data_IF_453520775265
#
_entry.id   IF_453520775265
#
_cell.length_a   1.000
_cell.length_b   1.000
_cell.length_c   1.000
_cell.angle_alpha   90.00
_cell.angle_beta   90.00
_cell.angle_gamma   90.00
#
_symmetry.space_group_name_H-M   'P 1'
#
loop_
_entity.id
_entity.type
_entity.pdbx_description
1 polymer ?
#
# COMPACT_ATOMS: atom_id res chain seq x y z
N UNK A 1 65.22 -13.35 1.63
CA UNK A 1 64.10 -12.65 2.01
C UNK A 1 63.12 -12.01 0.50
N UNK A 2 63.38 -11.48 -0.84
CA UNK A 2 62.58 -11.74 -2.05
C UNK A 2 61.58 -12.55 -2.46
N UNK A 3 61.77 -13.57 -2.41
CA UNK A 3 61.10 -14.94 -2.16
C UNK A 3 59.31 -14.62 -1.09
N UNK A 4 59.76 -13.89 0.01
CA UNK A 4 59.08 -14.25 1.01
C UNK A 4 57.96 -13.29 0.86
N UNK A 5 58.30 -11.72 0.44
CA UNK A 5 57.97 -10.76 -0.03
C UNK A 5 56.56 -10.64 -0.86
N UNK A 6 57.39 -11.52 -2.40
CA UNK A 6 56.39 -12.28 -3.26
C UNK A 6 54.79 -12.37 -3.04
N UNK A 7 54.71 -13.15 -1.85
CA UNK A 7 54.06 -14.44 -1.79
C UNK A 7 52.70 -13.60 -0.60
N UNK A 8 53.39 -12.73 0.02
CA UNK A 8 52.79 -11.96 1.16
C UNK A 8 51.76 -10.64 0.37
N UNK A 9 52.69 -10.47 -0.90
CA UNK A 9 51.81 -9.35 -1.34
C UNK A 9 50.75 -9.67 -2.04
N UNK A 10 50.90 -11.22 -3.11
CA UNK A 10 49.59 -12.24 -3.80
C UNK A 10 48.50 -11.99 -2.87
N UNK A 11 48.67 -12.78 -1.69
CA UNK A 11 48.15 -12.90 -0.44
C UNK A 11 47.11 -11.78 0.12
N UNK A 12 47.63 -10.63 0.14
CA UNK A 12 47.18 -9.81 0.75
C UNK A 12 46.44 -8.85 -0.91
N UNK A 13 46.54 -9.47 -1.87
CA UNK A 13 45.67 -8.60 -2.86
C UNK A 13 44.60 -9.69 -3.36
N UNK A 14 44.69 -10.56 -2.83
CA UNK A 14 43.42 -11.77 -3.14
C UNK A 14 42.45 -11.60 -2.03
N UNK A 15 42.94 -11.45 -1.01
CA UNK A 15 41.96 -11.17 0.24
C UNK A 15 40.66 -9.84 -0.02
N UNK A 16 41.74 -8.81 -0.41
CA UNK A 16 40.58 -7.66 -1.08
C UNK A 16 39.74 -8.07 -1.95
N UNK A 17 39.63 -9.08 -2.62
CA UNK A 17 38.54 -9.05 -3.68
C UNK A 17 37.54 -10.11 -3.60
N UNK A 18 37.21 -10.25 -1.73
CA UNK A 18 36.33 -11.23 -1.37
C UNK A 18 35.53 -10.02 -0.33
N UNK A 19 35.84 -9.07 -0.22
CA UNK A 19 34.93 -7.76 0.32
C UNK A 19 34.33 -7.93 -0.83
N UNK A 20 33.13 -8.66 -0.36
CA UNK A 20 31.61 -8.02 -1.30
C UNK A 20 31.32 -6.46 -0.82
N UNK A 21 31.64 -5.59 -1.78
CA UNK A 21 31.03 -4.54 -1.34
C UNK A 21 29.40 -4.47 -0.80
N UNK A 22 29.17 -5.05 0.32
CA UNK A 22 27.53 -4.80 0.46
C UNK A 22 27.32 -3.30 0.19
N UNK A 23 26.29 -3.30 -0.35
CA UNK A 23 25.72 -2.22 -1.11
C UNK A 23 25.26 -1.68 0.22
N UNK A 24 25.71 -0.46 1.21
CA UNK A 24 25.13 0.22 2.16
C UNK A 24 24.07 0.16 1.74
N UNK A 25 23.16 -0.77 2.17
CA UNK A 25 21.68 -1.05 2.55
C UNK A 25 20.97 0.43 3.25
N UNK A 26 20.59 1.32 2.40
CA UNK A 26 20.26 3.01 3.29
C UNK A 26 19.07 1.98 4.28
N UNK A 27 19.65 2.49 5.61
CA UNK A 27 19.08 1.54 6.58
C UNK A 27 18.08 1.82 6.41
N UNK A 28 17.13 0.99 6.41
CA UNK A 28 16.04 0.98 6.57
C UNK A 28 15.15 1.33 7.59
N UNK A 29 14.59 2.80 7.59
CA UNK A 29 14.03 3.42 9.04
C UNK A 29 12.70 2.65 9.34
N UNK A 30 12.75 1.99 10.81
CA UNK A 30 11.90 1.35 11.12
C UNK A 30 10.96 1.94 11.21
N UNK A 31 9.21 1.67 11.36
CA UNK A 31 7.93 2.41 11.19
C UNK A 31 8.07 3.21 13.30
N UNK A 32 8.80 2.61 14.15
CA UNK A 32 9.02 3.67 15.07
C UNK A 32 9.77 4.58 15.06
N UNK A 33 9.98 5.12 14.17
CA UNK A 33 10.53 6.61 13.59
C UNK A 33 9.74 7.23 12.81
N UNK A 34 8.65 6.79 12.74
CA UNK A 34 7.13 7.19 11.93
C UNK A 34 6.40 7.98 13.30
N UNK A 35 5.65 8.87 12.76
CA UNK A 35 4.66 9.67 14.14
C UNK A 35 3.41 9.10 13.71
N UNK A 36 3.19 8.21 14.64
CA UNK A 36 1.77 7.84 14.48
C UNK A 36 1.15 7.14 15.79
N UNK A 37 -0.25 7.91 16.13
CA UNK A 37 -1.05 7.46 17.37
C UNK A 37 -2.40 6.91 17.14
N UNK A 38 -3.34 6.59 18.60
CA UNK A 38 -4.82 6.10 17.91
C UNK A 38 -5.68 6.37 19.14
N UNK A 39 -6.62 7.27 18.60
CA UNK A 39 -7.88 8.04 19.33
C UNK A 39 -8.78 6.26 19.23
N UNK A 40 -10.11 6.43 19.87
CA UNK A 40 -11.36 5.69 19.56
C UNK A 40 -11.51 5.25 18.25
N UNK A 41 -11.31 4.27 17.49
CA UNK A 41 -11.69 4.19 16.09
C UNK A 41 -11.03 4.51 15.37
N UNK A 42 -10.04 5.29 15.92
CA UNK A 42 -8.99 5.67 14.27
C UNK A 42 -7.40 5.69 14.96
N UNK A 43 -6.61 5.28 13.87
CA UNK A 43 -5.20 5.59 13.27
C UNK A 43 -4.91 6.81 12.96
N UNK A 44 -4.02 7.88 13.62
CA UNK A 44 -3.53 8.61 12.85
C UNK A 44 -2.19 8.60 12.66
N UNK A 45 -1.22 8.92 11.67
CA UNK A 45 -0.07 8.53 11.02
C UNK A 45 0.18 9.76 9.98
N UNK A 46 1.35 10.49 10.79
CA UNK A 46 1.91 11.89 10.32
C UNK A 46 2.29 11.74 8.89
N UNK A 47 1.44 12.67 8.06
CA UNK A 47 2.26 12.49 6.43
C UNK A 47 3.41 13.55 6.54
N UNK A 48 4.48 12.70 7.01
CA UNK A 48 5.80 13.89 6.36
C UNK A 48 6.89 13.48 5.99
N UNK A 49 7.61 13.96 5.72
CA UNK A 49 9.01 13.39 4.39
C UNK A 49 9.30 12.39 5.04
N UNK A 50 9.42 11.87 6.49
CA UNK A 50 9.64 10.42 6.85
C UNK A 50 9.36 9.66 6.44
N UNK A 51 7.81 9.67 6.36
CA UNK A 51 6.55 8.75 5.75
C UNK A 51 6.90 8.34 4.39
N UNK A 52 6.76 9.61 3.82
CA UNK A 52 6.74 9.39 2.25
C UNK A 52 8.33 8.53 1.85
N UNK A 53 9.77 9.13 2.25
CA UNK A 53 10.45 8.30 2.20
C UNK A 53 10.88 7.04 2.49
N UNK A 54 10.65 6.99 3.82
CA UNK A 54 10.12 5.61 4.00
C UNK A 54 9.38 4.28 3.11
N UNK A 55 8.55 4.73 3.07
CA UNK A 55 7.36 4.08 2.10
C UNK A 55 7.92 3.76 0.57
N UNK A 56 8.71 4.96 -0.13
CA UNK A 56 9.59 5.25 -1.36
C UNK A 56 10.77 3.85 -1.28
N UNK A 57 11.04 3.44 -0.25
CA UNK A 57 12.13 2.30 -0.17
C UNK A 57 11.65 1.42 -0.68
N UNK A 58 10.56 0.70 -0.40
CA UNK A 58 9.74 -0.49 -0.60
C UNK A 58 8.44 -0.71 -0.51
N UNK A 59 7.83 0.19 -1.33
CA UNK A 59 6.19 0.44 -1.70
C UNK A 59 5.33 -0.61 -1.00
N UNK A 60 6.10 -2.11 -1.09
CA UNK A 60 4.59 -3.22 -0.67
C UNK A 60 5.05 -3.46 0.49
N UNK A 61 6.67 -3.74 1.11
CA UNK A 61 6.80 -4.12 2.46
C UNK A 61 6.59 -3.00 3.46
N UNK A 62 7.27 -1.95 3.07
CA UNK A 62 7.04 -0.61 3.96
C UNK A 62 5.72 -0.63 4.84
N UNK A 63 4.65 -0.29 3.46
CA UNK A 63 3.14 -0.15 3.89
C UNK A 63 2.49 -0.92 4.64
N UNK A 64 3.12 -2.04 4.26
CA UNK A 64 2.57 -3.57 4.59
C UNK A 64 2.82 -3.52 6.56
N UNK A 65 4.10 -2.92 6.70
CA UNK A 65 5.05 -2.88 8.13
C UNK A 65 4.13 -1.33 9.07
N UNK A 66 3.40 -0.53 8.18
CA UNK A 66 2.71 0.60 8.38
C UNK A 66 1.63 0.28 9.04
N UNK A 67 1.15 -0.57 8.01
CA UNK A 67 0.03 -1.51 8.30
C UNK A 67 -0.40 -2.09 9.81
N UNK A 68 0.51 -3.06 9.87
CA UNK A 68 1.12 -3.67 11.43
C UNK A 68 1.15 -2.87 12.48
N UNK A 69 2.05 -2.19 12.41
CA UNK A 69 2.04 -1.16 13.05
C UNK A 69 1.21 -0.47 13.96
N UNK A 70 0.84 0.22 13.10
CA UNK A 70 -0.51 0.77 13.36
C UNK A 70 -1.76 0.19 13.89
N UNK A 71 -2.57 -0.98 13.60
CA UNK A 71 -3.19 -1.66 13.81
C UNK A 71 -2.58 -2.56 15.48
N UNK A 72 -1.31 -3.08 15.69
CA UNK A 72 -0.89 -3.03 17.03
C UNK A 72 -0.70 -2.38 18.11
N UNK A 73 -0.34 -0.66 17.87
CA UNK A 73 -1.06 0.11 18.19
C UNK A 73 -2.24 -0.20 18.54
N UNK A 74 -3.43 0.17 17.90
CA UNK A 74 -4.61 0.14 18.16
C UNK A 74 -4.90 -0.87 19.13
N UNK A 75 -4.45 -1.97 18.79
CA UNK A 75 -5.28 -3.07 19.63
C UNK A 75 -4.44 -3.13 20.96
N UNK A 76 -2.77 -2.70 21.01
CA UNK A 76 -2.11 -2.24 22.47
C UNK A 76 -2.93 -1.67 23.92
N UNK A 77 -3.55 -0.31 22.50
CA UNK A 77 -4.60 0.91 23.18
C UNK A 77 -5.56 0.84 23.88
N UNK A 78 -6.16 -0.30 23.58
CA UNK A 78 -8.01 -0.35 23.24
C UNK A 78 -8.29 -1.68 23.88
N UNK A 79 -7.35 -2.97 23.54
CA UNK A 79 -7.46 -4.50 23.67
C UNK A 79 -8.22 -4.93 22.44
N UNK A 80 -9.06 -4.19 21.77
CA UNK A 80 -9.57 -4.61 20.34
C UNK A 80 -8.84 -4.23 19.13
N UNK A 81 -8.94 -5.27 18.22
CA UNK A 81 -8.80 -5.05 16.87
C UNK A 81 -9.24 -3.47 16.16
N UNK A 82 -9.11 -3.04 15.75
CA UNK A 82 -9.40 -1.86 15.11
C UNK A 82 -10.26 -2.38 13.49
N UNK A 83 -11.35 -2.02 13.76
CA UNK A 83 -12.01 -2.59 12.09
C UNK A 83 -12.00 -1.77 10.88
N UNK A 84 -10.81 -2.34 10.30
CA UNK A 84 -10.10 -1.74 9.03
C UNK A 84 -9.44 -3.02 8.47
N UNK A 85 -9.66 -3.88 7.26
CA UNK A 85 -8.71 -4.47 6.30
C UNK A 85 -7.95 -3.72 6.50
N UNK A 86 -6.20 -4.92 6.03
CA UNK A 86 -5.20 -4.38 6.17
C UNK A 86 -4.86 -3.47 4.19
N UNK A 87 -5.78 -3.87 3.73
CA UNK A 87 -5.91 -3.66 1.92
C UNK A 87 -6.50 -1.96 2.21
N UNK A 88 -7.25 -1.97 2.85
CA UNK A 88 -8.03 -0.39 2.92
C UNK A 88 -7.13 0.33 3.22
N UNK A 89 -6.21 0.10 4.38
CA UNK A 89 -5.38 0.85 5.07
C UNK A 89 -4.19 1.46 4.51
N UNK A 90 -3.97 0.11 3.92
CA UNK A 90 -2.85 0.17 3.00
C UNK A 90 -2.73 1.19 1.75
N UNK A 91 -4.48 0.88 0.70
CA UNK A 91 -4.24 1.85 -0.28
C UNK A 91 -4.63 3.48 0.27
N UNK A 92 -5.14 3.39 1.64
CA UNK A 92 -5.44 4.77 2.39
C UNK A 92 -3.86 5.65 2.53
N UNK A 93 -3.17 4.95 3.12
CA UNK A 93 -1.70 4.92 3.48
C UNK A 93 -0.42 5.95 2.35
N UNK A 94 -0.62 4.72 0.87
CA UNK A 94 -0.31 5.29 -0.16
C UNK A 94 -1.32 6.27 -0.78
N UNK A 95 -2.43 6.60 -0.89
CA UNK A 95 -3.37 7.44 -1.60
C UNK A 95 -3.24 9.11 -0.88
N UNK A 96 -2.99 8.97 0.71
CA UNK A 96 -2.56 10.25 1.05
C UNK A 96 -1.06 10.76 0.93
N UNK A 97 0.20 9.56 1.10
CA UNK A 97 1.19 9.63 0.77
C UNK A 97 1.80 10.23 -0.34
N UNK A 98 1.03 9.67 -1.60
CA UNK A 98 1.01 10.13 -2.68
C UNK A 98 0.46 10.38 -3.76
N UNK A 99 -0.88 11.18 -3.15
CA UNK A 99 -2.01 11.63 -4.03
C UNK A 99 -2.09 12.05 -5.45
N UNK A 100 -1.18 12.90 -5.58
CA UNK A 100 -0.55 12.94 -7.14
C UNK A 100 -0.33 12.21 -8.42
N UNK A 101 0.25 10.55 -7.64
CA UNK A 101 0.31 9.94 -8.22
C UNK A 101 -1.08 8.85 -8.28
N UNK A 102 -1.55 8.69 -7.02
CA UNK A 102 -3.17 8.42 -6.91
C UNK A 102 -3.88 8.65 -7.89
N UNK A 103 -4.13 10.14 -7.38
CA UNK A 103 -5.42 10.84 -8.68
C UNK A 103 -5.33 10.82 -9.96
N UNK A 104 -4.60 9.99 -10.89
CA UNK A 104 -4.90 10.12 -11.92
C UNK A 104 -5.49 8.76 -12.18
N UNK A 105 -5.91 8.20 -11.18
CA UNK A 105 -6.63 6.71 -11.29
C UNK A 105 -7.79 6.71 -10.68
N UNK A 106 -8.67 7.62 -10.32
CA UNK A 106 -9.56 7.90 -9.42
C UNK A 106 -10.38 8.99 -10.11
N UNK A 107 -12.11 8.75 -9.94
CA UNK A 107 -12.97 10.10 -10.93
C UNK A 107 -12.62 11.76 -10.35
N UNK A 108 -12.46 12.62 -10.89
CA UNK A 108 -12.09 13.46 -11.20
C UNK A 108 -12.43 14.32 -9.58
N UNK A 109 -13.52 14.68 -9.13
CA UNK A 109 -14.26 14.84 -8.07
C UNK A 109 -13.47 14.02 -6.70
N UNK A 110 -13.09 12.76 -7.01
CA UNK A 110 -12.21 11.84 -6.14
C UNK A 110 -10.85 12.33 -6.02
N UNK A 111 -10.35 12.42 -6.97
CA UNK A 111 -8.73 12.74 -7.52
C UNK A 111 -8.78 14.07 -6.69
N UNK A 112 -9.67 15.38 -6.91
CA UNK A 112 -9.53 16.38 -6.19
C UNK A 112 -9.62 16.45 -4.86
N UNK A 113 -10.42 15.33 -4.30
CA UNK A 113 -10.38 15.79 -2.99
C UNK A 113 -9.42 14.24 -1.73
N UNK A 114 -8.63 13.58 -2.86
CA UNK A 114 -7.66 12.91 -2.29
C UNK A 114 -6.33 14.00 -2.43
N UNK A 115 -6.33 15.04 -3.06
CA UNK A 115 -4.63 15.66 -3.95
C UNK A 115 -4.72 16.80 -2.62
N UNK A 116 -5.75 16.91 -2.06
CA UNK A 116 -5.95 17.88 -0.69
C UNK A 116 -4.94 17.12 0.54
N UNK A 117 -3.64 17.05 0.04
CA UNK A 117 -2.59 16.91 0.98
C UNK A 117 -3.17 16.78 2.77
N UNK A 118 -3.24 16.22 3.15
CA UNK A 118 -3.64 16.01 4.68
C UNK A 118 -2.32 16.00 5.37
N UNK A 119 -1.79 16.56 6.59
CA UNK A 119 -1.20 16.65 7.49
C UNK A 119 -1.18 15.34 8.10
N UNK A 120 -2.03 14.87 8.48
CA UNK A 120 -2.17 13.38 9.32
C UNK A 120 -3.25 12.52 7.99
N UNK A 121 -2.88 11.64 7.99
CA UNK A 121 -3.70 10.06 7.89
C UNK A 121 -4.66 9.75 8.72
N UNK A 122 -5.69 10.06 8.84
CA UNK A 122 -6.92 9.43 9.66
C UNK A 122 -7.40 8.30 9.21
N UNK A 123 -6.80 6.86 9.33
CA UNK A 123 -7.36 5.70 9.06
C UNK A 123 -8.31 5.51 10.44
N UNK A 124 -9.74 5.34 10.33
CA UNK A 124 -11.00 5.02 11.05
C UNK A 124 -12.03 4.44 10.40
N UNK A 125 -12.29 3.50 11.57
CA UNK A 125 -13.69 2.68 10.99
C UNK A 125 -14.71 3.63 10.35
N UNK A 126 -15.41 2.63 9.87
CA UNK A 126 -16.81 3.02 9.14
C UNK A 126 -18.24 4.01 9.58
N UNK A 127 -17.67 3.99 10.93
CA UNK A 127 -18.59 4.80 12.21
C UNK A 127 -18.38 5.98 12.00
N UNK A 128 -16.89 6.42 11.82
CA UNK A 128 -16.11 7.81 12.44
C UNK A 128 -15.42 7.95 10.67
N UNK A 129 -14.78 7.29 10.05
CA UNK A 129 -14.67 7.84 9.00
C UNK A 129 -15.69 8.04 7.49
N UNK A 130 -15.63 8.92 7.05
CA UNK A 130 -16.92 9.21 6.18
C UNK A 130 -16.20 9.04 4.99
N UNK A 131 -14.58 8.78 4.51
CA UNK A 131 -14.32 8.38 3.14
C UNK A 131 -14.05 6.73 3.21
N UNK A 132 -14.55 5.88 4.52
CA UNK A 132 -13.72 4.61 4.18
C UNK A 132 -13.72 4.11 2.91
N UNK A 133 -15.40 4.08 2.97
CA UNK A 133 -16.27 3.35 1.73
C UNK A 133 -15.37 3.59 0.13
N UNK A 134 -14.40 4.52 -0.23
CA UNK A 134 -13.66 5.04 -1.25
C UNK A 134 -12.43 3.94 -1.06
N UNK A 135 -11.88 3.79 0.16
CA UNK A 135 -10.79 2.96 0.12
C UNK A 135 -11.03 1.69 0.61
N UNK A 136 -12.17 1.19 0.69
CA UNK A 136 -12.87 -0.05 0.40
C UNK A 136 -13.10 -0.59 -0.89
N UNK A 137 -14.11 0.33 -1.40
CA UNK A 137 -13.80 0.16 -3.35
C UNK A 137 -12.59 0.29 -3.46
N UNK A 138 -11.60 1.08 -3.64
CA UNK A 138 -10.09 0.48 -4.61
C UNK A 138 -10.00 -0.62 -4.13
N UNK A 139 -9.38 -1.14 -2.68
CA UNK A 139 -9.01 -1.94 -2.29
C UNK A 139 -9.76 -3.78 -2.41
N UNK A 140 -11.05 -3.85 -2.74
CA UNK A 140 -11.68 -4.92 -3.39
C UNK A 140 -11.62 -5.02 -4.49
N UNK A 141 -11.82 -4.04 -5.66
CA UNK A 141 -11.30 -3.67 -6.77
C UNK A 141 -9.30 -4.67 -7.07
N UNK A 142 -8.74 -3.83 -6.53
CA UNK A 142 -7.24 -4.28 -6.61
C UNK A 142 -6.87 -5.81 -6.56
N UNK A 143 -7.15 -6.09 -5.39
CA UNK A 143 -7.69 -7.19 -4.45
C UNK A 143 -8.00 -8.41 -5.43
N UNK A 144 -8.97 -8.07 -6.20
CA UNK A 144 -9.88 -9.40 -6.44
C UNK A 144 -10.49 -9.38 -8.00
N UNK A 145 -9.36 -8.38 -8.78
CA UNK A 145 -9.57 -8.45 -10.04
C UNK A 145 -9.01 -9.73 -10.79
N UNK A 146 -7.95 -9.92 -10.90
CA UNK A 146 -7.52 -11.25 -11.37
C UNK A 146 -8.03 -12.22 -10.88
N UNK A 147 -8.55 -12.61 -9.51
CA UNK A 147 -9.58 -13.38 -9.45
C UNK A 147 -10.75 -13.98 -10.48
N UNK A 148 -11.59 -12.86 -10.49
CA UNK A 148 -12.98 -12.35 -11.10
C UNK A 148 -12.89 -13.04 -12.52
N UNK A 149 -11.33 -12.12 -12.94
CA UNK A 149 -11.30 -12.17 -14.66
C UNK A 149 -10.43 -13.76 -14.83
N UNK A 150 -9.85 -14.17 -14.20
CA UNK A 150 -9.43 -15.51 -14.13
C UNK A 150 -10.66 -16.98 -14.19
N UNK A 151 -11.04 -16.72 -13.10
CA UNK A 151 -12.62 -17.41 -12.83
C UNK A 151 -13.19 -17.69 -14.22
N UNK A 152 -13.18 -16.61 -15.31
CA UNK A 152 -13.83 -16.85 -16.55
C UNK A 152 -13.60 -17.71 -17.65
N UNK A 153 -12.71 -18.37 -17.53
CA UNK A 153 -12.18 -19.79 -18.42
C UNK A 153 -12.62 -20.35 -19.09
N UNK A 154 -13.95 -19.76 -19.70
CA UNK A 154 -15.17 -19.67 -20.30
C UNK A 154 -15.12 -18.95 -21.89
N UNK A 155 -14.29 -18.66 -22.01
CA UNK A 155 -13.48 -18.07 -23.46
C UNK A 155 -14.34 -16.40 -23.38
N UNK A 156 -14.94 -16.30 -23.06
CA UNK A 156 -15.50 -15.02 -22.89
C UNK A 156 -15.29 -14.00 -22.54
N UNK A 157 -14.93 -12.77 -22.63
CA UNK A 157 -13.95 -11.79 -21.75
C UNK A 157 -15.14 -10.98 -21.23
N UNK A 158 -14.99 -10.67 -19.78
CA UNK A 158 -16.12 -9.76 -18.75
C UNK A 158 -16.04 -8.08 -19.52
N UNK A 159 -17.19 -7.89 -19.60
CA UNK A 159 -17.35 -6.51 -19.79
C UNK A 159 -17.28 -5.62 -18.41
N UNK A 160 -16.64 -4.38 -18.12
CA UNK A 160 -16.28 -3.45 -16.72
C UNK A 160 -17.26 -3.86 -16.03
N UNK A 161 -18.54 -3.80 -16.01
CA UNK A 161 -19.53 -3.93 -15.36
C UNK A 161 -19.87 -5.37 -14.68
N UNK A 162 -19.83 -6.39 -16.28
CA UNK A 162 -19.75 -7.92 -15.10
C UNK A 162 -18.61 -8.29 -14.35
N UNK A 163 -17.28 -7.21 -14.11
CA UNK A 163 -16.52 -7.33 -13.07
C UNK A 163 -16.69 -6.77 -11.80
N UNK A 164 -16.86 -5.50 -12.13
CA UNK A 164 -17.23 -4.56 -11.09
C UNK A 164 -18.76 -5.48 -10.52
N UNK A 165 -19.67 -5.86 -10.73
CA UNK A 165 -20.89 -6.47 -10.39
C UNK A 165 -20.32 -7.63 -9.39
N UNK A 166 -19.28 -8.41 -10.17
CA UNK A 166 -18.74 -9.61 -9.51
C UNK A 166 -17.90 -8.87 -8.13
N UNK A 167 -17.16 -8.46 -8.31
CA UNK A 167 -16.50 -8.04 -7.28
C UNK A 167 -17.44 -7.38 -6.04
N UNK A 168 -17.98 -6.65 -6.81
CA UNK A 168 -19.47 -5.50 -4.95
C UNK A 168 -20.13 -7.03 -4.96
N UNK A 169 -20.68 -8.08 -5.57
CA UNK A 169 -21.59 -8.98 -4.91
C UNK A 169 -21.15 -10.05 -4.01
N UNK A 170 -19.84 -10.57 -4.29
CA UNK A 170 -18.80 -10.94 -3.58
C UNK A 170 -18.35 -10.40 -1.99
N UNK A 171 -18.53 -9.03 -1.74
CA UNK A 171 -17.94 -8.28 -0.68
C UNK A 171 -18.53 -7.51 -0.13
N UNK A 172 -20.44 -7.22 -0.59
CA UNK A 172 -21.27 -6.03 0.04
C UNK A 172 -21.65 -6.63 1.55
N UNK A 173 -21.40 -8.05 1.38
CA UNK A 173 -22.10 -8.50 2.90
C UNK A 173 -21.11 -8.39 3.33
N UNK A 174 -19.42 -8.57 3.45
CA UNK A 174 -18.43 -9.29 4.44
C UNK A 174 -18.26 -7.41 4.86
N UNK A 175 -18.08 -6.33 4.07
CA UNK A 175 -17.46 -5.22 4.57
C UNK A 175 -18.64 -4.54 5.46
N UNK A 176 -17.92 -3.62 6.76
CA UNK A 176 -19.04 -2.85 7.03
C UNK A 176 -19.18 -1.06 6.70
N UNK A 177 -18.29 -1.31 5.35
CA UNK A 177 -19.21 -0.35 4.39
C UNK A 177 -19.84 -0.15 3.30
N UNK A 178 -20.36 0.58 3.27
CA UNK A 178 -21.06 0.62 1.69
C UNK A 178 -20.24 0.67 0.42
N UNK A 179 -19.66 0.11 -0.24
CA UNK A 179 -19.38 -0.42 -1.28
C UNK A 179 -19.43 0.97 -2.34
N UNK A 180 -19.01 0.95 -3.63
CA UNK A 180 -19.25 2.45 -4.49
C UNK A 180 -18.84 2.06 -5.69
N UNK A 181 -19.82 1.60 -6.55
CA UNK A 181 -19.54 0.79 -8.12
C UNK A 181 -19.12 1.78 -9.24
N UNK A 182 -18.89 2.87 -8.99
CA UNK A 182 -18.28 3.81 -9.43
C UNK A 182 -17.20 4.35 -9.68
N UNK A 183 -16.64 4.20 -8.47
CA UNK A 183 -15.29 4.31 -7.93
C UNK A 183 -14.87 2.98 -8.57
N UNK A 184 -15.31 1.69 -8.20
CA UNK A 184 -15.00 0.21 -8.92
C UNK A 184 -14.83 0.46 -10.61
N UNK A 185 -15.48 0.74 -11.03
CA UNK A 185 -15.86 0.87 -12.63
C UNK A 185 -14.82 1.55 -13.36
N UNK A 186 -14.19 2.86 -12.30
CA UNK A 186 -13.18 3.36 -13.19
C UNK A 186 -11.69 2.64 -12.69
N UNK A 187 -11.72 2.22 -11.43
CA UNK A 187 -10.23 1.41 -11.39
C UNK A 187 -10.51 0.37 -12.28
N UNK A 188 -11.84 -0.69 -12.33
CA UNK A 188 -11.53 -1.72 -13.51
C UNK A 188 -11.04 -0.96 -14.45
N UNK A 189 -11.40 -0.01 -15.30
CA UNK A 189 -11.26 0.38 -16.53
C UNK A 189 -9.93 1.04 -16.37
N UNK A 190 -9.28 1.27 -15.66
CA UNK A 190 -7.98 1.95 -15.17
C UNK A 190 -6.84 0.74 -15.14
N UNK A 191 -7.07 -0.26 -14.65
CA UNK A 191 -6.38 -1.99 -14.44
C UNK A 191 -6.43 -1.78 -16.45
N UNK A 192 -7.71 -2.52 -17.21
CA UNK A 192 -7.67 -3.16 -18.48
C UNK A 192 -7.00 -2.15 -19.58
N UNK A 193 -7.08 -0.65 -19.37
CA UNK A 193 -6.35 0.55 -19.85
C UNK A 193 -4.62 0.37 -19.47
N UNK A 194 -4.20 -0.63 -19.08
CA UNK A 194 -2.87 -0.34 -18.26
C UNK A 194 -2.31 1.23 -17.69
N UNK A 195 -3.43 1.36 -17.28
CA UNK A 195 -4.10 3.11 -16.62
C UNK A 195 -3.53 3.19 -15.42
N UNK A 196 -3.12 2.05 -14.63
CA UNK A 196 -3.10 1.76 -13.05
C UNK A 196 -1.63 1.70 -11.91
N UNK A 197 -1.69 2.60 -11.09
CA UNK A 197 -0.13 2.87 -11.31
C UNK A 197 0.64 1.80 -10.86
N UNK A 198 1.60 1.49 -11.15
CA UNK A 198 2.36 0.00 -10.48
C UNK A 198 2.57 0.33 -8.45
N UNK A 199 2.11 1.44 -8.02
CA UNK A 199 2.29 1.64 -6.77
C UNK A 199 1.18 1.26 -5.91
N UNK A 200 0.14 1.51 -6.72
CA UNK A 200 -1.36 0.74 -5.89
C UNK A 200 -1.58 -0.64 -6.22
N UNK A 201 -0.71 -1.28 -7.80
CA UNK A 201 -0.73 -2.84 -7.42
C UNK A 201 0.13 -3.40 -6.60
N UNK A 202 1.70 -2.82 -6.32
CA UNK A 202 2.54 -3.22 -5.10
C UNK A 202 2.14 -3.71 -4.33
N UNK A 203 1.34 -2.90 -3.08
CA UNK A 203 0.60 -2.98 -2.17
C UNK A 203 0.12 -4.42 -1.81
N UNK A 204 -0.15 -4.89 -3.00
CA UNK A 204 -0.86 -6.38 -3.01
C UNK A 204 0.04 -7.34 -2.84
#
# INVERSE_FOLDING_TARGET
MKKIIKVLLCTTLFLLMITSFSKASAATLPPETIDYWVTPKVVHIKNDDLLKSYLSLDYKNHTKQMVYASKDRYRSNYDTDISISDKSMSIEIIGHVFPDTVANYLPGWLASMIQNHTAIIDSGEASVDRDRWIWDSIAFVLGDYNKVVLETRNGKEKTNQEIVDAIYNQNRMITPTKLDKDVMLKVVEDIQNNNVNPILLKVF
#
